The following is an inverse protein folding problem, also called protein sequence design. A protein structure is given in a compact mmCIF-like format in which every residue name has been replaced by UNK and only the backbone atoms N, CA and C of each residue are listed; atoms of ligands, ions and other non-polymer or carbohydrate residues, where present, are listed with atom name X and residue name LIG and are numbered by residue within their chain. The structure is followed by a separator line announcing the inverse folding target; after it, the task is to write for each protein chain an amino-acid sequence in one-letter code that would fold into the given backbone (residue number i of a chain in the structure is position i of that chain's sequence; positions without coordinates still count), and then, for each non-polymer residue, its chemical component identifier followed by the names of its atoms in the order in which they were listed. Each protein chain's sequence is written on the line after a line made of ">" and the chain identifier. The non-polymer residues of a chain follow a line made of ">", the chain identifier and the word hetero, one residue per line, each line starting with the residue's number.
data_IF_221625257958
#
_entry.id   IF_221625257958
#
_cell.length_a   1.000
_cell.length_b   1.000
_cell.length_c   1.000
_cell.angle_alpha   90.00
_cell.angle_beta   90.00
_cell.angle_gamma   90.00
#
_symmetry.space_group_name_H-M   'P 1'
#
loop_
_entity.id
_entity.type
_entity.pdbx_description
1 polymer ?
#
# COMPACT_ATOMS: atom_id res chain seq x y z
N UNK A 1 -2.66 20.70 -23.26
CA UNK A 1 -2.14 20.35 -21.95
C UNK A 1 -0.86 21.23 -21.83
N UNK A 2 -0.97 21.65 -20.96
CA UNK A 2 0.49 22.46 -20.82
C UNK A 2 2.14 21.77 -20.38
N UNK A 3 3.06 21.58 -21.38
CA UNK A 3 4.25 20.37 -21.05
C UNK A 3 4.68 20.93 -19.76
N UNK A 4 4.48 21.94 -19.33
CA UNK A 4 5.05 22.91 -18.21
C UNK A 4 4.57 22.06 -16.73
N UNK A 5 3.29 21.39 -16.55
CA UNK A 5 2.27 20.68 -15.41
C UNK A 5 2.91 19.53 -15.39
N UNK A 6 3.10 18.83 -16.33
CA UNK A 6 3.47 17.26 -16.29
C UNK A 6 5.23 16.79 -15.85
N UNK A 7 6.11 18.09 -16.55
CA UNK A 7 7.18 18.31 -16.06
C UNK A 7 7.44 18.50 -14.94
N UNK A 8 6.82 19.28 -13.69
CA UNK A 8 6.22 19.31 -12.33
C UNK A 8 6.06 19.16 -11.70
N UNK A 9 5.22 17.87 -12.34
CA UNK A 9 4.57 16.23 -11.53
C UNK A 9 5.66 15.58 -11.53
N UNK A 10 6.92 15.48 -12.60
CA UNK A 10 7.70 14.60 -12.46
C UNK A 10 8.94 15.51 -11.77
N UNK A 11 9.56 16.08 -11.77
CA UNK A 11 9.87 16.99 -10.66
C UNK A 11 9.76 16.43 -9.22
N UNK A 12 8.26 16.63 -9.08
CA UNK A 12 7.87 16.39 -7.66
C UNK A 12 8.09 14.48 -7.33
N UNK A 13 8.22 13.70 -8.66
CA UNK A 13 8.06 12.35 -8.41
C UNK A 13 9.72 12.20 -7.90
N UNK A 14 10.74 12.91 -8.50
CA UNK A 14 11.86 12.93 -8.45
C UNK A 14 12.72 13.25 -7.40
N UNK A 15 12.29 14.33 -6.68
CA UNK A 15 12.24 14.63 -5.20
C UNK A 15 12.12 13.29 -4.42
N UNK A 16 10.66 13.15 -4.29
CA UNK A 16 10.81 11.87 -3.26
C UNK A 16 11.84 11.03 -3.51
N UNK A 17 11.76 10.48 -4.58
CA UNK A 17 13.16 9.38 -4.38
C UNK A 17 14.02 9.91 -3.83
N UNK A 18 14.59 11.06 -4.06
CA UNK A 18 15.76 11.67 -4.03
C UNK A 18 16.07 12.00 -2.41
N UNK A 19 14.70 12.33 -1.92
CA UNK A 19 14.89 12.07 -0.17
C UNK A 19 15.27 10.80 0.59
N UNK A 20 15.07 9.72 -0.29
CA UNK A 20 15.40 8.53 -0.05
C UNK A 20 16.15 7.90 0.01
N UNK A 21 16.60 8.06 -1.00
CA UNK A 21 18.30 7.40 -2.11
C UNK A 21 19.33 8.36 -1.98
N UNK A 22 20.19 9.48 -1.03
CA UNK A 22 20.97 10.46 -1.26
C UNK A 22 22.54 10.16 -2.48
N UNK A 23 22.48 8.94 -2.61
CA UNK A 23 23.29 8.70 -3.63
C UNK A 23 22.95 8.36 -4.75
N UNK A 24 21.52 8.76 -5.64
CA UNK A 24 20.89 8.40 -6.35
C UNK A 24 21.91 9.38 -7.81
N UNK A 25 21.68 8.63 -9.26
CA UNK A 25 22.14 8.82 -10.08
C UNK A 25 20.93 9.03 -11.42
N UNK A 26 20.30 8.09 -10.93
CA UNK A 26 18.77 7.73 -12.05
C UNK A 26 17.98 7.62 -11.54
N UNK A 27 16.96 8.36 -11.69
CA UNK A 27 15.46 7.26 -11.52
C UNK A 27 14.84 7.17 -13.15
N UNK A 28 14.08 6.24 -12.60
CA UNK A 28 13.74 5.16 -13.91
C UNK A 28 12.49 4.65 -13.67
N UNK A 29 11.55 5.40 -14.18
CA UNK A 29 9.84 4.99 -14.04
C UNK A 29 8.97 4.77 -14.42
N UNK A 30 8.24 3.56 -14.80
CA UNK A 30 7.18 3.13 -16.03
C UNK A 30 5.53 2.85 -14.90
N UNK A 31 5.12 3.52 -15.76
CA UNK A 31 3.39 3.68 -15.47
C UNK A 31 2.69 2.81 -16.69
N UNK A 32 1.99 1.63 -15.98
CA UNK A 32 1.45 1.42 -17.13
C UNK A 32 -0.09 1.09 -16.75
N UNK A 33 -1.12 1.64 -17.80
CA UNK A 33 -2.68 1.06 -17.69
C UNK A 33 -2.79 0.20 -17.84
N UNK A 34 -3.75 -0.62 -17.32
CA UNK A 34 -3.93 -1.98 -17.25
C UNK A 34 -5.41 -1.76 -18.18
N UNK A 35 -5.54 -2.59 -18.78
CA UNK A 35 -6.99 -3.29 -19.61
C UNK A 35 -7.44 -4.77 -18.83
N UNK A 36 -8.32 -4.94 -18.37
CA UNK A 36 -9.26 -6.29 -18.17
C UNK A 36 -10.48 -7.00 -18.85
N UNK A 37 -10.44 -7.67 -19.63
CA UNK A 37 -10.78 -8.24 -20.82
C UNK A 37 -11.23 -6.93 -21.61
N UNK A 38 -9.69 -6.46 -22.17
CA UNK A 38 -10.18 -5.61 -23.53
C UNK A 38 -10.81 -4.36 -23.07
N UNK A 39 -11.03 -4.12 -21.51
CA UNK A 39 -11.84 -2.94 -21.14
C UNK A 39 -10.17 -1.95 -20.39
N UNK A 40 -10.66 -1.05 -20.25
CA UNK A 40 -9.54 0.08 -19.85
C UNK A 40 -9.76 0.26 -18.03
N UNK A 41 -9.34 -0.05 -16.94
CA UNK A 41 -9.42 0.30 -15.97
C UNK A 41 -9.31 1.27 -15.38
N UNK A 42 -9.34 1.69 -14.43
CA UNK A 42 -8.70 2.68 -13.61
C UNK A 42 -7.75 2.66 -12.60
N UNK A 43 -7.12 1.31 -13.04
CA UNK A 43 -6.01 0.90 -12.08
C UNK A 43 -4.82 1.17 -12.80
N UNK A 44 -3.53 1.55 -12.79
CA UNK A 44 -2.08 1.46 -13.23
C UNK A 44 -1.62 0.25 -12.39
N UNK A 45 -0.57 0.06 -13.43
CA UNK A 45 0.54 -0.97 -12.97
C UNK A 45 2.12 0.46 -12.87
N UNK A 46 2.56 0.17 -12.08
CA UNK A 46 3.74 0.39 -11.56
C UNK A 46 4.71 0.60 -10.82
N UNK A 47 6.25 0.65 -11.78
CA UNK A 47 8.02 0.00 -11.47
C UNK A 47 8.38 1.13 -11.72
N UNK A 48 9.23 1.05 -10.70
CA UNK A 48 10.70 2.24 -10.76
C UNK A 48 11.96 1.02 -10.24
N UNK A 49 12.86 1.82 -10.79
CA UNK A 49 14.41 1.72 -10.34
C UNK A 49 15.08 3.12 -9.68
N UNK A 50 15.88 3.08 -8.76
CA UNK A 50 16.80 3.88 -8.49
C UNK A 50 18.36 3.30 -8.62
N UNK A 51 18.93 3.99 -9.61
CA UNK A 51 20.66 3.64 -9.67
C UNK A 51 21.03 4.39 -8.71
N UNK A 52 21.67 4.25 -7.96
CA UNK A 52 22.69 4.69 -6.88
C UNK A 52 24.28 4.92 -7.32
N UNK A 53 25.47 5.82 -6.57
CA UNK A 53 26.07 5.11 -6.81
C UNK A 53 27.28 5.11 -5.59
N UNK A 54 27.05 3.78 -5.00
CA UNK A 54 27.66 3.09 -4.02
C UNK A 54 29.22 2.51 -3.75
N UNK A 55 29.66 2.50 -2.66
CA UNK A 55 31.14 1.95 -3.08
C UNK A 55 31.89 1.93 -4.00
N UNK A 56 31.84 2.39 -5.04
CA UNK A 56 32.40 2.62 -6.16
C UNK A 56 32.01 2.56 -7.06
N UNK A 57 30.77 1.99 -7.04
CA UNK A 57 29.93 1.16 -8.36
C UNK A 57 28.53 1.71 -8.13
N UNK A 58 27.87 1.43 -9.63
CA UNK A 58 26.17 1.44 -9.46
C UNK A 58 25.75 0.69 -9.35
N UNK A 59 24.21 0.76 -7.89
CA UNK A 59 23.46 -0.34 -7.61
C UNK A 59 22.46 0.36 -8.10
N UNK A 60 21.55 -0.91 -8.09
CA UNK A 60 19.91 -0.45 -8.75
C UNK A 60 18.99 -1.25 -7.76
N UNK A 61 18.19 -0.23 -6.94
CA UNK A 61 17.59 -0.19 -5.98
C UNK A 61 15.83 -0.19 -6.12
N UNK A 62 15.15 -0.73 -5.53
CA UNK A 62 13.81 -0.29 -5.61
C UNK A 62 13.48 0.75 -4.65
N UNK A 63 12.51 1.58 -5.14
CA UNK A 63 11.92 2.66 -3.84
C UNK A 63 10.54 1.75 -3.59
N UNK A 64 10.50 1.91 -2.56
CA UNK A 64 9.25 1.30 -1.64
C UNK A 64 8.22 2.02 -1.14
N UNK A 65 8.48 3.63 -0.58
CA UNK A 65 7.93 4.40 0.73
C UNK A 65 7.04 5.02 -0.27
N UNK A 66 5.67 4.08 -1.23
CA UNK A 66 4.85 5.03 -2.03
C UNK A 66 3.84 5.70 -2.10
N UNK A 67 3.51 5.95 -0.33
CA UNK A 67 2.80 6.77 0.42
C UNK A 67 2.54 8.16 -0.43
N UNK A 68 3.96 8.63 -0.46
CA UNK A 68 4.23 9.73 -0.88
C UNK A 68 4.23 9.95 -2.36
N UNK A 69 4.03 8.86 -3.11
CA UNK A 69 4.06 8.90 -4.56
C UNK A 69 2.62 8.69 -5.10
N UNK A 70 1.84 8.33 -3.84
CA UNK A 70 0.10 8.03 -4.95
C UNK A 70 -0.47 9.45 -5.00
N UNK A 71 -0.37 10.23 -4.67
CA UNK A 71 -0.80 11.88 -5.44
C UNK A 71 -0.41 12.71 -6.41
N UNK A 72 1.36 12.08 -6.72
CA UNK A 72 1.74 12.55 -7.66
C UNK A 72 1.53 11.52 -8.62
N UNK A 73 1.44 10.42 -8.95
CA UNK A 73 0.58 9.31 -9.83
C UNK A 73 -0.35 10.04 -10.47
N UNK A 74 -1.48 10.34 -9.53
CA UNK A 74 -3.08 10.52 -9.81
C UNK A 74 -2.75 11.72 -10.73
N UNK A 75 -1.77 13.14 -10.54
CA UNK A 75 -1.93 14.20 -11.19
C UNK A 75 -1.69 13.93 -12.45
N UNK A 76 -0.33 12.84 -12.59
CA UNK A 76 -0.10 13.02 -14.26
C UNK A 76 -0.76 11.80 -14.92
N UNK A 77 -1.86 10.93 -14.16
CA UNK A 77 -3.14 10.52 -14.84
C UNK A 77 -3.89 11.59 -15.68
N UNK A 78 -4.67 12.53 -14.47
CA UNK A 78 -5.07 13.59 -14.68
C UNK A 78 -4.68 14.81 -15.63
N UNK A 79 -3.81 15.20 -15.69
CA UNK A 79 -2.94 15.55 -16.57
C UNK A 79 -2.60 15.12 -18.21
N UNK A 80 -3.06 13.69 -18.12
CA UNK A 80 -2.58 12.83 -19.34
C UNK A 80 -3.84 12.11 -20.02
N UNK A 81 -5.33 12.22 -19.70
CA UNK A 81 -6.59 11.99 -19.47
C UNK A 81 -6.80 11.81 -20.99
N UNK A 82 -6.04 13.10 -21.89
CA UNK A 82 -6.68 13.05 -23.01
C UNK A 82 -5.74 12.57 -24.21
N UNK A 83 -4.79 11.48 -23.46
CA UNK A 83 -3.71 11.04 -24.25
C UNK A 83 -4.10 9.64 -24.08
N UNK A 84 -4.20 9.03 -25.39
CA UNK A 84 -4.41 7.30 -25.36
C UNK A 84 -3.30 6.66 -25.24
N UNK A 85 -2.33 6.42 -24.16
CA UNK A 85 -1.19 6.28 -23.80
C UNK A 85 -1.14 4.51 -23.44
N UNK A 86 -0.43 3.78 -23.29
CA UNK A 86 -1.28 2.64 -22.79
C UNK A 86 0.53 2.14 -21.62
N UNK A 87 1.53 2.96 -22.09
CA UNK A 87 2.76 3.62 -20.63
C UNK A 87 2.66 4.71 -20.77
N UNK A 88 3.38 5.16 -19.77
CA UNK A 88 4.16 6.22 -19.27
C UNK A 88 5.75 6.12 -19.04
N UNK A 89 6.60 6.38 -19.43
CA UNK A 89 8.07 6.11 -19.51
C UNK A 89 8.97 7.37 -19.36
N UNK A 90 9.52 6.77 -17.85
CA UNK A 90 9.92 7.99 -16.90
C UNK A 90 11.15 7.79 -16.65
N UNK A 91 12.39 8.45 -17.14
CA UNK A 91 13.86 8.70 -16.80
C UNK A 91 14.37 9.55 -16.66
N UNK A 92 14.79 9.87 -15.22
CA UNK A 92 15.30 11.24 -14.69
C UNK A 92 16.90 10.71 -14.08
N UNK A 93 17.54 11.99 -14.62
CA UNK A 93 19.27 12.19 -14.31
C UNK A 93 19.64 13.21 -12.85
N UNK A 94 20.33 12.48 -12.12
CA UNK A 94 20.78 13.69 -10.92
C UNK A 94 21.34 15.25 -11.87
N UNK A 95 21.90 15.42 -12.83
CA UNK A 95 22.27 16.97 -13.57
C UNK A 95 20.99 17.48 -14.11
N UNK A 96 19.18 16.92 -13.71
CA UNK A 96 18.55 17.64 -13.89
C UNK A 96 17.73 17.22 -15.21
N UNK A 97 18.62 16.23 -16.14
CA UNK A 97 18.05 15.85 -17.60
C UNK A 97 16.66 14.85 -17.44
N UNK A 98 15.39 15.06 -17.78
CA UNK A 98 14.85 14.00 -18.14
C UNK A 98 13.96 14.03 -19.26
N UNK A 99 13.51 12.32 -19.63
CA UNK A 99 13.03 12.09 -20.16
C UNK A 99 11.42 11.91 -20.27
N UNK A 100 10.12 11.94 -20.72
CA UNK A 100 9.27 11.64 -20.51
C UNK A 100 8.27 11.07 -21.67
N UNK A 101 8.37 10.22 -21.97
CA UNK A 101 7.82 9.27 -23.42
C UNK A 101 6.34 8.80 -22.80
N UNK A 102 4.95 9.18 -24.10
CA UNK A 102 3.68 8.58 -23.44
C UNK A 102 4.12 7.26 -24.68
N UNK A 103 3.98 6.51 -24.59
CA UNK A 103 3.98 5.19 -25.79
C UNK A 103 2.23 5.20 -25.77
N UNK A 104 2.05 5.36 -27.24
CA UNK A 104 0.85 5.16 -27.99
C UNK A 104 0.44 4.10 -28.90
N UNK A 105 1.14 3.68 -29.41
CA UNK A 105 1.53 2.51 -30.23
C UNK A 105 1.55 0.88 -30.17
N UNK A 106 1.46 1.05 -28.26
CA UNK A 106 1.43 -0.60 -27.60
C UNK A 106 0.30 -1.05 -27.38
N UNK A 107 -0.18 -1.58 -27.15
CA UNK A 107 -1.70 -2.16 -26.40
C UNK A 107 -1.57 -1.59 -24.84
N UNK A 108 -2.57 -1.44 -24.45
CA UNK A 108 -2.41 -1.44 -22.71
C UNK A 108 -2.13 -3.04 -22.23
N UNK A 109 -2.15 -3.30 -21.48
CA UNK A 109 -1.46 -4.36 -20.63
C UNK A 109 -2.48 -5.38 -19.77
N UNK A 110 -2.27 -6.18 -19.85
CA UNK A 110 -3.48 -6.92 -19.79
C UNK A 110 -3.35 -7.17 -18.16
N UNK A 111 -4.14 -7.04 -17.16
CA UNK A 111 -3.82 -6.95 -15.19
C UNK A 111 -3.47 -8.59 -15.38
N UNK A 112 -4.02 -9.66 -16.02
CA UNK A 112 -3.78 -10.72 -16.10
C UNK A 112 -2.24 -11.31 -16.35
N UNK A 113 -1.91 -10.46 -17.46
CA UNK A 113 -0.14 -11.03 -17.72
C UNK A 113 0.94 -9.93 -17.53
N UNK A 114 0.80 -9.24 -16.05
CA UNK A 114 1.47 -7.95 -15.92
C UNK A 114 3.07 -8.40 -15.13
N UNK A 115 2.46 -10.17 -14.49
CA UNK A 115 3.83 -10.19 -13.88
C UNK A 115 4.90 -11.28 -15.15
N UNK A 116 4.62 -11.20 -16.52
CA UNK A 116 5.47 -12.05 -17.24
C UNK A 116 5.19 -11.63 -18.81
N UNK A 117 5.22 -9.82 -18.45
CA UNK A 117 5.50 -8.85 -19.15
C UNK A 117 6.45 -8.86 -19.74
N UNK A 118 7.00 -8.44 -20.75
CA UNK A 118 8.65 -7.47 -21.40
C UNK A 118 9.05 -6.54 -20.67
N UNK A 119 7.96 -5.39 -20.06
CA UNK A 119 7.82 -4.35 -19.91
C UNK A 119 8.63 -4.49 -18.32
N UNK A 120 8.46 -5.76 -17.68
CA UNK A 120 9.22 -5.92 -15.67
C UNK A 120 10.28 -6.07 -15.87
N UNK A 121 10.84 -6.64 -16.98
CA UNK A 121 12.06 -7.15 -17.40
C UNK A 121 13.02 -6.21 -17.74
N UNK A 122 12.21 -5.07 -18.45
CA UNK A 122 12.88 -3.89 -19.20
C UNK A 122 13.50 -2.82 -18.18
N UNK A 123 12.78 -2.83 -16.77
CA UNK A 123 12.68 -1.65 -15.57
C UNK A 123 13.77 -2.83 -14.60
N UNK A 124 13.44 -3.92 -14.24
CA UNK A 124 13.99 -4.55 -13.84
C UNK A 124 15.74 -4.89 -14.04
N UNK A 125 15.95 -5.38 -15.55
CA UNK A 125 17.13 -5.11 -15.97
C UNK A 125 17.85 -3.56 -16.40
N UNK A 126 17.08 -2.85 -16.24
CA UNK A 126 17.50 -1.65 -17.26
C UNK A 126 18.45 -0.87 -16.60
N UNK A 127 19.51 -1.48 -15.89
CA UNK A 127 20.94 -0.92 -15.43
C UNK A 127 21.54 -1.92 -16.36
N UNK A 128 21.33 -3.32 -16.57
CA UNK A 128 21.96 -4.24 -17.36
C UNK A 128 22.35 -3.67 -19.56
N UNK A 129 20.54 -3.37 -19.48
CA UNK A 129 20.77 -3.25 -20.69
C UNK A 129 20.54 -1.60 -21.47
N UNK A 130 21.40 -0.70 -20.41
CA UNK A 130 21.69 0.46 -20.55
C UNK A 130 22.97 0.94 -19.71
N UNK A 131 23.79 0.02 -19.99
CA UNK A 131 24.79 -0.37 -19.02
C UNK A 131 25.88 1.28 -19.67
N UNK A 132 26.19 1.58 -20.95
CA UNK A 132 27.12 1.92 -21.63
C UNK A 132 26.32 3.64 -21.27
N UNK A 133 24.94 3.83 -21.19
CA UNK A 133 24.33 4.71 -20.84
C UNK A 133 24.38 5.54 -19.69
N UNK A 134 24.77 4.27 -18.70
CA UNK A 134 24.78 4.68 -17.23
C UNK A 134 26.28 5.22 -16.87
N UNK A 135 27.66 4.65 -17.26
CA UNK A 135 28.46 5.08 -17.15
C UNK A 135 29.02 6.15 -17.80
N UNK A 136 28.58 6.39 -18.77
CA UNK A 136 28.52 7.96 -19.61
C UNK A 136 27.92 8.91 -18.19
N UNK A 137 26.68 8.80 -18.17
CA UNK A 137 26.20 9.35 -16.96
C UNK A 137 27.10 9.68 -15.62
N UNK A 138 27.65 8.41 -15.08
CA UNK A 138 28.66 8.67 -13.80
C UNK A 138 29.90 9.72 -14.39
N UNK A 139 30.52 9.05 -15.37
CA UNK A 139 31.78 10.31 -15.52
C UNK A 139 31.47 11.86 -15.79
N UNK A 140 30.16 11.96 -16.50
CA UNK A 140 29.28 13.36 -16.20
C UNK A 140 29.45 13.91 -15.29
N UNK A 141 28.71 13.24 -14.26
CA UNK A 141 28.34 14.07 -12.72
C UNK A 141 29.32 13.36 -11.94
N UNK A 142 30.92 12.93 -12.21
CA UNK A 142 32.40 13.31 -12.14
C UNK A 142 32.69 14.46 -12.32
N UNK A 143 32.90 14.60 -13.25
CA UNK A 143 33.75 15.98 -14.14
C UNK A 143 32.84 16.88 -13.57
N UNK A 144 31.56 17.08 -13.02
CA UNK A 144 30.46 18.17 -12.80
C UNK A 144 30.79 18.02 -11.63
N UNK A 145 31.50 17.65 -10.05
CA UNK A 145 30.88 17.13 -8.84
C UNK A 145 30.29 17.02 -8.72
N UNK A 146 29.14 17.09 -9.54
CA UNK A 146 27.88 16.45 -8.48
C UNK A 146 27.23 14.62 -8.18
N UNK A 147 28.43 14.17 -8.53
CA UNK A 147 28.73 12.77 -7.89
C UNK A 147 28.84 12.56 -6.85
N UNK A 148 27.94 11.66 -6.15
CA UNK A 148 27.77 10.76 -4.73
C UNK A 148 29.29 10.83 -4.18
N UNK A 149 29.51 11.23 -3.29
CA UNK A 149 30.99 10.25 -2.66
C UNK A 149 30.62 9.11 -1.77
N UNK A 150 30.50 7.61 -2.53
CA UNK A 150 30.56 6.64 -1.72
C UNK A 150 31.84 6.49 -0.96
N UNK A 151 31.51 6.08 0.24
CA UNK A 151 32.27 6.10 1.38
C UNK A 151 32.69 4.93 1.24
N UNK A 152 34.00 4.38 0.75
CA UNK A 152 34.65 3.26 1.24
C UNK A 152 35.11 2.53 2.54
N UNK A 153 33.99 1.30 2.94
CA UNK A 153 34.10 0.62 4.33
C UNK A 153 35.87 -0.16 3.98
N UNK A 154 36.00 0.76 4.32
CA UNK A 154 37.58 0.57 4.58
C UNK A 154 37.78 -0.27 6.20
N UNK A 155 37.89 -1.43 6.21
CA UNK A 155 38.85 -2.47 6.94
C UNK A 155 39.76 -1.91 7.66
N UNK A 156 40.20 -1.34 9.03
CA UNK A 156 41.29 -2.00 9.47
C UNK A 156 41.27 -0.94 11.08
N UNK A 157 40.68 -1.95 12.05
CA UNK A 157 40.78 -1.49 13.66
C UNK A 157 40.57 -2.44 14.64
N UNK A 158 41.16 -3.61 14.80
CA UNK A 158 41.17 -4.33 15.58
C UNK A 158 41.50 -3.84 17.38
N UNK A 159 40.52 -3.54 18.17
CA UNK A 159 41.07 -3.68 19.37
C UNK A 159 39.85 -4.22 20.03
N UNK A 160 39.91 -5.74 20.72
CA UNK A 160 39.14 -6.21 22.27
C UNK A 160 39.06 -5.43 23.11
N UNK A 161 37.85 -5.04 23.24
CA UNK A 161 37.92 -5.30 25.39
C UNK A 161 36.56 -6.03 26.01
N UNK A 162 36.58 -7.19 26.04
CA UNK A 162 36.08 -7.62 27.24
C UNK A 162 34.51 -7.32 27.86
N UNK A 163 34.10 -9.27 27.63
CA UNK A 163 33.07 -9.27 29.03
C UNK A 163 33.02 -8.80 29.84
N UNK A 164 31.82 -8.22 30.41
CA UNK A 164 31.50 -8.20 32.21
C UNK A 164 30.28 -8.34 32.00
N UNK A 165 29.86 -9.79 32.73
CA UNK A 165 28.94 -10.18 33.19
C UNK A 165 28.32 -9.31 34.99
N UNK A 166 26.93 -9.87 34.97
CA UNK A 166 26.53 -8.93 35.98
C UNK A 166 26.23 -7.39 36.36
N UNK A 167 24.90 -6.71 35.98
CA UNK A 167 24.18 -6.96 37.51
C UNK A 167 22.91 -6.47 37.23
N UNK A 168 21.84 -7.28 37.87
CA UNK A 168 20.37 -7.34 37.90
C UNK A 168 19.77 -6.36 39.14
N UNK A 169 19.33 -5.60 38.78
CA UNK A 169 17.89 -5.34 39.79
C UNK A 169 16.70 -4.20 38.92
N UNK A 170 15.60 -4.25 39.39
CA UNK A 170 14.81 -3.71 39.30
C UNK A 170 13.81 -2.43 39.30
N UNK A 171 13.48 -1.65 37.95
CA UNK A 171 12.54 -0.23 38.78
C UNK A 171 11.81 -0.24 37.47
N UNK A 172 10.81 -0.73 37.83
CA UNK A 172 8.96 -0.18 38.10
C UNK A 172 8.11 0.26 36.56
N UNK A 173 7.34 -0.40 36.79
CA UNK A 173 6.32 0.25 35.56
C UNK A 173 6.18 1.88 35.21
N UNK A 174 6.38 1.59 34.12
CA UNK A 174 6.12 3.08 32.83
C UNK A 174 5.11 2.87 32.43
N UNK A 175 3.60 2.55 32.50
CA UNK A 175 2.61 2.33 31.58
C UNK A 175 2.77 3.44 30.39
N UNK A 176 3.36 2.75 29.01
CA UNK A 176 3.20 3.08 27.86
C UNK A 176 2.34 2.52 27.55
N UNK A 177 1.48 3.17 26.83
CA UNK A 177 0.37 2.87 25.74
C UNK A 177 0.48 2.11 24.13
N UNK A 178 0.47 0.88 24.14
CA UNK A 178 1.03 -0.03 23.55
C UNK A 178 0.68 0.77 21.92
N UNK A 179 1.82 0.44 20.57
CA UNK A 179 1.79 1.12 19.32
C UNK A 179 2.02 -0.20 18.46
N UNK A 180 1.96 -2.05 19.17
CA UNK A 180 2.63 -3.11 18.54
C UNK A 180 1.01 -4.48 18.30
N UNK A 181 0.24 -3.92 17.62
CA UNK A 181 -0.54 -4.98 17.58
C UNK A 181 -0.88 -4.95 16.16
N UNK A 182 -1.22 -6.68 15.33
CA UNK A 182 -1.73 -6.44 14.19
C UNK A 182 -3.06 -5.98 14.00
N UNK A 183 -4.15 -6.25 15.18
CA UNK A 183 -5.11 -5.44 15.00
C UNK A 183 -5.28 -4.16 14.39
N UNK A 184 -4.27 -3.24 15.28
CA UNK A 184 -3.82 -1.72 14.55
C UNK A 184 -3.45 -1.55 13.18
N UNK A 185 -2.66 -2.55 13.11
CA UNK A 185 -2.30 -2.46 11.63
C UNK A 185 -3.15 -3.03 10.54
N UNK A 186 -4.08 -3.72 10.83
CA UNK A 186 -5.29 -4.49 9.63
C UNK A 186 -6.35 -3.12 9.97
N UNK A 187 -6.16 -2.29 11.10
CA UNK A 187 -7.25 -1.04 10.81
C UNK A 187 -6.73 -0.02 10.18
N UNK A 188 -5.33 0.00 10.03
CA UNK A 188 -4.82 1.02 9.21
C UNK A 188 -5.28 0.79 7.88
N UNK A 189 -5.22 -0.38 7.57
CA UNK A 189 -5.27 -1.53 6.18
C UNK A 189 -6.63 -0.92 5.80
N UNK A 190 -7.37 -1.50 6.37
CA UNK A 190 -8.79 -1.20 6.21
C UNK A 190 -9.11 0.09 5.80
N UNK A 191 -8.27 1.47 6.46
CA UNK A 191 -9.15 2.51 6.67
C UNK A 191 -8.41 3.35 5.45
N UNK A 192 -7.13 2.62 4.96
CA UNK A 192 -5.81 3.09 3.49
C UNK A 192 -7.00 2.99 2.13
N UNK A 193 -7.25 1.26 2.53
CA UNK A 193 -7.63 0.39 1.26
C UNK A 193 -8.98 0.86 0.82
N UNK A 194 -10.17 1.56 1.99
CA UNK A 194 -11.07 2.02 2.00
C UNK A 194 -11.77 3.60 1.58
N UNK A 195 -10.61 4.31 1.76
CA UNK A 195 -10.05 5.64 1.89
C UNK A 195 -11.00 6.43 0.44
N UNK A 196 -11.10 5.85 -0.30
CA UNK A 196 -11.32 6.17 -1.81
C UNK A 196 -13.09 5.70 -2.42
N UNK A 197 -13.25 4.75 -1.34
CA UNK A 197 -14.49 4.33 -1.66
C UNK A 197 -15.66 4.75 -0.39
N UNK A 198 -15.98 5.71 -0.30
CA UNK A 198 -17.36 5.99 0.75
C UNK A 198 -18.38 5.31 0.79
N UNK A 199 -18.71 4.19 -0.18
CA UNK A 199 -19.62 3.19 -0.21
C UNK A 199 -19.20 2.35 -0.05
N UNK A 200 -18.03 1.63 0.55
CA UNK A 200 -17.63 0.06 0.76
C UNK A 200 -18.33 -0.15 1.58
N UNK A 201 -18.27 -1.65 0.90
CA UNK A 201 -19.23 -2.87 2.57
C UNK A 201 -18.58 -3.54 2.93
N UNK A 202 -17.28 -3.81 2.17
CA UNK A 202 -16.45 -4.98 2.07
C UNK A 202 -15.17 -4.57 1.85
N UNK A 203 -13.76 -4.82 2.23
CA UNK A 203 -12.53 -4.96 2.43
C UNK A 203 -11.84 -6.20 2.36
N UNK A 204 -11.18 -7.30 0.87
CA UNK A 204 -10.65 -8.13 0.81
C UNK A 204 -9.55 -7.71 0.42
N UNK A 205 -8.45 -8.34 0.97
CA UNK A 205 -6.80 -8.06 1.06
C UNK A 205 -6.08 -9.42 1.14
N UNK A 206 -5.04 -9.90 0.47
CA UNK A 206 -4.71 -10.73 -0.28
C UNK A 206 -3.02 -10.50 0.32
N UNK A 207 -2.40 -10.97 0.58
CA UNK A 207 -0.38 -10.53 0.60
C UNK A 207 0.18 -12.39 0.54
N UNK A 208 0.63 -12.37 -0.64
CA UNK A 208 1.73 -13.39 -0.88
C UNK A 208 2.80 -13.44 -0.81
N UNK A 209 3.56 -14.11 0.33
CA UNK A 209 5.25 -14.29 -0.08
C UNK A 209 5.62 -15.15 -1.42
N UNK A 210 6.41 -14.28 -1.87
CA UNK A 210 7.08 -15.09 -3.14
C UNK A 210 8.53 -15.63 -2.65
N UNK A 211 8.43 -16.79 -3.67
CA UNK A 211 10.24 -17.15 -3.67
C UNK A 211 10.49 -17.06 -5.02
N UNK A 212 12.27 -16.86 -5.33
CA UNK A 212 13.01 -17.41 -6.17
C UNK A 212 13.09 -18.53 -7.23
N UNK A 213 13.90 -18.83 -7.94
CA UNK A 213 13.46 -20.64 -8.91
C UNK A 213 14.41 -21.21 -7.64
N UNK A 214 15.56 -20.55 -7.15
CA UNK A 214 16.28 -21.80 -5.99
C UNK A 214 15.68 -21.69 -4.74
N UNK A 215 14.12 -21.60 -4.57
CA UNK A 215 13.39 -21.64 -3.63
C UNK A 215 13.31 -20.46 -2.35
N UNK A 216 14.68 -19.81 -2.10
CA UNK A 216 14.80 -18.71 -1.54
C UNK A 216 13.64 -17.88 -1.37
N UNK A 217 13.20 -17.27 -0.21
CA UNK A 217 12.77 -16.30 -0.03
C UNK A 217 13.02 -14.78 -1.09
N UNK A 218 11.92 -14.70 -2.29
CA UNK A 218 12.30 -13.57 -2.71
C UNK A 218 11.89 -11.94 -1.80
N UNK A 219 12.49 -11.09 -2.76
CA UNK A 219 12.52 -9.68 -1.73
C UNK A 219 11.43 -9.19 -2.01
N UNK A 220 10.38 -9.43 -2.95
CA UNK A 220 9.15 -8.91 -2.87
C UNK A 220 8.12 -9.86 -2.85
N UNK A 221 7.20 -9.37 -2.30
CA UNK A 221 5.65 -9.79 -2.18
C UNK A 221 4.92 -9.50 -3.16
N UNK A 222 3.58 -10.57 -3.41
CA UNK A 222 2.72 -9.92 -4.19
C UNK A 222 1.13 -9.27 -3.35
N UNK A 223 0.85 -8.08 -3.73
CA UNK A 223 -0.15 -7.58 -3.24
C UNK A 223 -1.58 -7.58 -4.00
N UNK A 224 -2.83 -7.63 -3.63
CA UNK A 224 -3.97 -7.93 -4.17
C UNK A 224 -5.10 -7.27 -3.42
N UNK A 225 -5.93 -6.62 -4.10
CA UNK A 225 -7.08 -5.78 -2.85
C UNK A 225 -7.86 -6.15 -3.82
N UNK A 226 -9.55 -6.02 -3.04
CA UNK A 226 -10.67 -5.90 -3.85
C UNK A 226 -11.48 -4.91 -3.06
N UNK A 227 -12.44 -3.69 -3.80
CA UNK A 227 -13.16 -3.31 -2.26
C UNK A 227 -14.85 -3.13 -3.23
N UNK A 228 -15.42 -3.98 -2.19
CA UNK A 228 -16.95 -3.70 -3.00
C UNK A 228 -17.77 -3.03 -2.18
N UNK A 229 -18.72 -2.17 -3.18
CA UNK A 229 -19.16 -1.28 -2.95
C UNK A 229 -20.41 -1.18 -3.19
N UNK A 230 -21.20 -0.20 -2.37
CA UNK A 230 -22.70 -0.60 -2.72
C UNK A 230 -22.96 0.43 -3.64
N UNK A 231 -23.49 0.51 -4.95
CA UNK A 231 -23.76 2.05 -5.90
C UNK A 231 -25.20 1.41 -6.31
N UNK A 232 -25.98 2.32 -6.71
CA UNK A 232 -27.50 2.20 -7.33
C UNK A 232 -28.34 0.93 -7.18
N UNK A 233 -27.99 0.16 -5.90
CA UNK A 233 -29.15 -0.76 -5.50
C UNK A 233 -28.31 -2.29 -5.55
N UNK A 234 -26.91 -1.66 -6.22
CA UNK A 234 -26.05 -3.36 -6.31
C UNK A 234 -25.03 -3.14 -5.41
N UNK A 235 -24.00 -4.21 -5.68
CA UNK A 235 -22.93 -4.27 -5.25
C UNK A 235 -22.06 -4.54 -6.35
N UNK A 236 -21.03 -3.41 -6.16
CA UNK A 236 -20.18 -2.99 -7.74
C UNK A 236 -18.30 -3.56 -6.67
N UNK A 237 -18.06 -4.55 -7.58
CA UNK A 237 -16.42 -4.79 -7.28
C UNK A 237 -15.28 -3.74 -7.97
N UNK A 238 -14.42 -2.62 -6.84
CA UNK A 238 -13.67 -1.66 -7.17
C UNK A 238 -12.24 -2.13 -6.98
N UNK A 239 -11.02 -1.40 -6.63
CA UNK A 239 -10.02 -1.95 -6.58
C UNK A 239 -9.36 -0.74 -5.93
N UNK A 240 -8.89 -0.28 -4.56
CA UNK A 240 -7.81 0.46 -4.15
C UNK A 240 -6.53 0.58 -5.15
N UNK A 241 -6.56 1.84 -5.28
CA UNK A 241 -4.70 1.79 -6.48
C UNK A 241 -4.08 2.64 -5.77
N UNK A 242 -4.09 3.06 -4.50
CA UNK A 242 -2.96 3.33 -3.66
C UNK A 242 -1.81 2.28 -3.21
N UNK A 243 -1.04 2.91 -2.58
CA UNK A 243 -0.30 1.60 -1.96
C UNK A 243 0.23 2.59 -0.63
N UNK A 244 -0.17 3.23 0.18
CA UNK A 244 -0.22 3.86 1.53
C UNK A 244 -0.44 3.16 2.92
N UNK A 245 -0.94 1.83 2.49
CA UNK A 245 -1.02 0.28 3.33
C UNK A 245 -0.06 -0.80 3.14
N UNK A 246 1.54 0.00 2.33
CA UNK A 246 2.53 -0.89 2.20
C UNK A 246 3.38 -0.93 3.86
N UNK A 247 3.55 0.04 4.71
CA UNK A 247 4.27 0.48 5.64
C UNK A 247 3.33 -0.47 6.79
N UNK A 248 1.77 -0.24 6.68
CA UNK A 248 0.81 -1.33 7.75
C UNK A 248 1.49 -2.88 7.65
N UNK A 249 1.46 -3.27 6.01
CA UNK A 249 1.81 -5.12 5.79
C UNK A 249 3.15 -5.37 6.01
N UNK A 250 4.49 -3.95 5.99
CA UNK A 250 5.62 -4.33 6.41
C UNK A 250 5.96 -4.77 7.93
N UNK A 251 4.95 -3.63 8.86
CA UNK A 251 5.07 -3.97 10.70
C UNK A 251 4.41 -5.13 10.95
N UNK A 252 3.61 -5.75 9.95
CA UNK A 252 2.79 -7.03 10.33
C UNK A 252 3.75 -8.17 9.94
N UNK A 253 4.32 -8.26 8.95
CA UNK A 253 5.25 -9.25 7.97
C UNK A 253 6.66 -8.76 9.56
N UNK A 254 7.05 -7.83 9.89
CA UNK A 254 8.16 -7.93 10.67
C UNK A 254 7.83 -8.82 12.22
N UNK A 255 6.62 -7.82 12.90
CA UNK A 255 5.78 -8.53 13.81
C UNK A 255 5.45 -10.54 14.23
N UNK A 256 5.53 -10.71 13.37
CA UNK A 256 5.09 -12.27 12.67
C UNK A 256 6.26 -13.07 11.56
N UNK A 257 7.68 -12.04 12.11
CA UNK A 257 8.75 -12.67 11.48
C UNK A 257 8.69 -14.14 12.13
N UNK A 258 8.36 -14.49 13.18
CA UNK A 258 8.65 -15.97 13.67
C UNK A 258 7.95 -16.91 13.35
N UNK A 259 6.73 -16.37 12.80
CA UNK A 259 5.74 -17.40 11.91
C UNK A 259 6.04 -17.38 10.17
N UNK A 260 6.40 -18.69 10.00
CA UNK A 260 6.96 -19.10 8.33
C UNK A 260 5.26 -19.39 8.14
N UNK A 261 4.78 -17.90 7.82
CA UNK A 261 3.47 -18.03 6.78
C UNK A 261 3.79 -17.81 5.17
N UNK A 262 2.77 -18.47 4.31
CA UNK A 262 3.14 -17.99 2.98
C UNK A 262 2.00 -17.03 2.66
N UNK A 263 1.17 -17.05 2.93
CA UNK A 263 0.16 -15.86 3.01
C UNK A 263 -0.72 -14.69 4.15
N UNK A 264 -0.95 -13.22 3.79
CA UNK A 264 -1.62 -12.74 4.73
C UNK A 264 -3.27 -12.58 4.29
N UNK A 265 -4.26 -12.71 4.78
CA UNK A 265 -5.76 -12.75 4.06
C UNK A 265 -6.71 -12.13 5.44
N UNK A 266 -7.27 -10.80 4.79
CA UNK A 266 -7.79 -10.17 5.40
C UNK A 266 -8.79 -9.86 4.85
N UNK A 267 -10.45 -9.99 5.45
CA UNK A 267 -11.16 -9.89 4.79
C UNK A 267 -12.17 -8.53 6.53
N UNK A 268 -12.39 -7.48 5.70
CA UNK A 268 -13.41 -6.84 6.46
C UNK A 268 -14.08 -5.82 6.08
N UNK A 269 -15.40 -5.80 6.67
CA UNK A 269 -16.84 -5.69 6.44
C UNK A 269 -17.21 -3.85 7.16
N UNK A 270 -17.79 -3.03 6.51
CA UNK A 270 -18.22 -2.38 7.13
C UNK A 270 -18.85 -1.85 8.36
N UNK A 271 -19.56 -2.77 9.22
CA UNK A 271 -20.16 -3.00 10.26
C UNK A 271 -19.20 -3.61 11.53
N UNK A 272 -17.69 -3.50 11.22
CA UNK A 272 -16.57 -3.96 12.06
C UNK A 272 -16.32 -5.31 12.13
N UNK A 273 -17.32 -6.22 11.24
CA UNK A 273 -16.65 -7.62 11.21
C UNK A 273 -15.43 -7.92 10.34
N UNK A 274 -14.37 -8.83 10.96
CA UNK A 274 -13.28 -8.76 10.76
C UNK A 274 -12.91 -10.48 10.43
N UNK A 275 -12.19 -10.72 9.32
CA UNK A 275 -11.04 -12.19 9.70
C UNK A 275 -9.99 -12.26 8.73
N UNK A 276 -9.10 -12.79 9.88
CA UNK A 276 -7.29 -12.25 9.84
C UNK A 276 -6.93 -13.62 9.66
N UNK A 277 -6.35 -14.36 8.56
CA UNK A 277 -5.63 -15.57 8.42
C UNK A 277 -3.94 -15.18 8.05
N UNK A 278 -3.31 -16.33 8.51
CA UNK A 278 -2.03 -16.47 8.41
C UNK A 278 -2.13 -17.73 7.83
N UNK A 279 -1.61 -18.02 6.40
CA UNK A 279 -1.80 -19.65 5.83
C UNK A 279 -0.47 -20.43 5.61
N UNK A 280 -0.06 -21.29 6.24
CA UNK A 280 1.12 -21.54 6.31
C UNK A 280 1.72 -22.96 5.95
N UNK A 281 0.48 -23.50 5.41
CA UNK A 281 0.36 -24.85 4.82
C UNK A 281 0.40 -24.97 3.12
N UNK A 282 0.51 -23.65 2.74
CA UNK A 282 0.19 -23.41 1.36
C UNK A 282 1.67 -23.16 0.66
N UNK A 283 2.22 -23.58 -0.16
CA UNK A 283 3.24 -23.25 -1.00
C UNK A 283 4.01 -21.95 -1.53
N UNK A 284 4.61 -21.36 -0.88
CA UNK A 284 5.32 -20.54 -1.72
C UNK A 284 4.99 -20.36 -2.88
N UNK A 285 4.72 -19.09 -3.90
CA UNK A 285 4.79 -18.85 -5.10
C UNK A 285 5.80 -18.17 -5.94
N UNK A 286 5.93 -18.37 -7.25
CA UNK A 286 7.14 -18.28 -7.57
C UNK A 286 6.97 -16.62 -8.08
N UNK A 287 8.27 -16.11 -7.93
CA UNK A 287 8.31 -14.37 -8.61
C UNK A 287 7.69 -14.47 -9.78
N UNK A 288 8.40 -15.33 -10.63
CA UNK A 288 8.12 -14.96 -12.25
C UNK A 288 6.56 -15.46 -12.16
N UNK A 289 6.08 -14.89 -13.20
CA UNK A 289 4.41 -15.29 -13.73
C UNK A 289 3.72 -15.20 -12.18
N UNK A 290 4.14 -14.28 -10.89
CA UNK A 290 3.39 -14.49 -9.71
C UNK A 290 1.96 -13.55 -10.28
N UNK A 291 2.44 -12.64 -10.73
CA UNK A 291 1.27 -12.24 -11.07
C UNK A 291 -0.10 -12.60 -11.87
N UNK A 292 0.50 -13.30 -12.80
CA UNK A 292 -0.52 -14.04 -13.99
C UNK A 292 -0.89 -15.54 -13.17
N UNK A 293 -0.42 -15.37 -12.03
CA UNK A 293 -0.96 -17.32 -11.46
C UNK A 293 -2.29 -16.63 -11.34
N UNK A 294 -2.90 -17.91 -11.71
CA UNK A 294 -4.92 -18.05 -11.49
C UNK A 294 -5.06 -17.95 -10.45
N UNK A 295 -4.08 -18.62 -9.10
CA UNK A 295 -4.52 -18.80 -8.23
C UNK A 295 -5.26 -17.63 -7.45
N UNK A 296 -4.04 -16.08 -7.82
CA UNK A 296 -4.87 -14.87 -7.51
C UNK A 296 -6.24 -14.16 -8.00
N UNK A 297 -6.43 -14.99 -8.85
CA UNK A 297 -8.11 -14.57 -9.59
C UNK A 297 -8.91 -14.53 -8.19
N UNK A 298 -9.28 -15.17 -7.51
CA UNK A 298 -9.82 -15.58 -6.39
C UNK A 298 -10.06 -14.12 -5.52
N UNK A 299 -9.20 -13.22 -5.29
CA UNK A 299 -9.43 -11.85 -5.30
C UNK A 299 -10.20 -10.97 -6.52
N UNK A 300 -9.84 -11.49 -7.25
CA UNK A 300 -10.59 -10.25 -8.42
C UNK A 300 -11.98 -10.60 -8.32
N UNK A 301 -12.62 -12.36 -8.74
CA UNK A 301 -13.78 -12.88 -8.61
C UNK A 301 -14.35 -13.03 -6.96
N UNK A 302 -13.58 -12.28 -5.86
CA UNK A 302 -14.09 -12.39 -4.97
C UNK A 302 -16.00 -12.25 -4.60
N UNK A 303 -16.37 -11.31 -5.37
CA UNK A 303 -18.26 -11.16 -5.46
C UNK A 303 -18.52 -12.12 -5.85
N UNK A 304 -18.08 -12.39 -6.97
CA UNK A 304 -18.97 -13.77 -7.65
C UNK A 304 -18.70 -15.22 -6.76
N UNK A 305 -17.25 -15.59 -6.33
CA UNK A 305 -17.34 -16.49 -5.60
C UNK A 305 -18.11 -16.72 -4.46
N UNK A 306 -18.40 -15.43 -3.59
CA UNK A 306 -18.86 -15.13 -2.02
C UNK A 306 -19.99 -14.35 -2.19
N UNK A 307 -20.94 -14.62 -3.57
CA UNK A 307 -21.88 -13.80 -3.58
C UNK A 307 -22.99 -14.04 -2.20
N UNK A 308 -23.21 -15.45 -2.26
CA UNK A 308 -24.16 -15.71 -0.88
C UNK A 308 -23.93 -14.66 0.40
N UNK A 309 -22.46 -14.96 0.91
CA UNK A 309 -22.30 -14.21 1.91
C UNK A 309 -22.28 -12.38 1.53
N UNK A 310 -21.78 -11.97 0.68
CA UNK A 310 -21.93 -10.68 0.59
C UNK A 310 -23.32 -10.19 0.12
N UNK A 311 -24.36 -10.60 -0.03
CA UNK A 311 -26.16 -10.78 0.26
C UNK A 311 -26.16 -10.88 1.35
N UNK A 312 -25.62 -11.97 2.08
CA UNK A 312 -26.16 -11.73 3.43
C UNK A 312 -25.27 -10.67 4.39
N UNK A 313 -24.43 -9.73 4.21
CA UNK A 313 -23.66 -8.54 4.93
C UNK A 313 -24.51 -7.41 3.92
N UNK A 314 -24.72 -7.67 2.58
CA UNK A 314 -25.84 -6.42 2.04
C UNK A 314 -27.31 -6.43 3.31
N UNK A 315 -27.79 -7.56 3.34
CA UNK A 315 -29.22 -7.11 4.05
C UNK A 315 -28.85 -6.97 6.10
N UNK A 316 -27.73 -7.36 6.30
CA UNK A 316 -27.34 -6.73 7.95
C UNK A 316 -27.10 -5.60 7.49
N UNK A 317 -26.24 -4.79 7.19
CA UNK A 317 -26.01 -3.39 6.71
C UNK A 317 -27.41 -2.84 6.54
N UNK A 318 -27.86 -3.66 5.63
CA UNK A 318 -29.18 -2.77 5.67
C UNK A 318 -30.37 -3.04 7.00
N UNK A 319 -30.56 -3.38 7.24
CA UNK A 319 -31.32 -4.13 9.04
C UNK A 319 -30.50 -3.06 10.06
N UNK A 320 -29.03 -3.02 9.69
CA UNK A 320 -28.88 -2.20 11.17
C UNK A 320 -28.08 -0.46 10.83
N UNK A 321 -28.56 -0.24 9.18
CA UNK A 321 -28.74 1.29 8.73
C UNK A 321 -27.27 1.49 8.31
N UNK A 322 -26.92 1.00 8.05
CA UNK A 322 -24.79 1.28 8.11
C UNK A 322 -25.06 1.02 6.35
N UNK A 323 -25.72 0.78 5.95
CA UNK A 323 -26.09 0.51 3.94
C UNK A 323 -25.88 1.72 3.14
N UNK A 324 -24.74 1.85 2.73
CA UNK A 324 -24.16 3.48 2.26
C UNK A 324 -25.28 3.98 1.19
N UNK A 325 -25.20 5.30 0.74
CA UNK A 325 -26.19 5.91 0.20
C UNK A 325 -27.98 5.51 0.38
N UNK A 326 -28.59 5.00 1.42
CA UNK A 326 -29.66 5.46 1.61
C UNK A 326 -30.27 6.84 2.32
N UNK A 327 -30.93 7.33 1.30
CA UNK A 327 -31.34 8.95 2.26
C UNK A 327 -32.12 8.21 3.45
N UNK A 328 -31.50 8.69 4.62
CA UNK A 328 -32.68 8.52 5.58
C UNK A 328 -33.69 9.23 5.39
N UNK A 329 -35.02 8.24 4.71
CA UNK A 329 -36.28 8.79 5.01
C UNK A 329 -37.21 8.21 6.07
N UNK A 330 -37.00 8.56 6.93
CA UNK A 330 -37.54 8.33 8.14
C UNK A 330 -37.60 9.71 8.96
N UNK A 331 -38.51 10.59 8.91
CA UNK A 331 -38.94 12.17 9.57
C UNK A 331 -39.44 11.27 10.95
N UNK A 332 -39.53 12.10 12.10
CA UNK A 332 -40.14 12.32 13.31
C UNK A 332 -40.09 10.62 14.65
N UNK A 333 -39.07 10.61 15.40
CA UNK A 333 -39.46 10.79 16.71
C UNK A 333 -39.39 9.51 17.26
N UNK A 334 -38.44 9.12 18.25
CA UNK A 334 -38.29 8.54 19.32
C UNK A 334 -37.23 9.12 20.38
N UNK A 335 -36.95 10.20 20.48
CA UNK A 335 -36.70 10.63 21.38
C UNK A 335 -37.53 10.85 22.98
N UNK A 336 -38.08 10.04 23.34
CA UNK A 336 -39.10 9.57 24.39
C UNK A 336 -39.04 8.50 25.31
N UNK A 337 -37.68 8.13 25.55
CA UNK A 337 -38.13 6.57 26.23
C UNK A 337 -36.70 6.87 27.54
N UNK A 338 -36.26 7.56 28.18
CA UNK A 338 -35.70 7.86 29.26
C UNK A 338 -35.71 9.05 29.48
N UNK A 339 -36.83 9.09 30.92
CA UNK A 339 -36.94 10.34 31.30
C UNK A 339 -36.24 10.25 32.53
N UNK A 340 -35.83 11.17 33.23
CA UNK A 340 -35.24 11.45 34.29
C UNK A 340 -36.01 11.27 35.37
N UNK A 341 -36.32 10.54 36.05
CA UNK A 341 -36.69 10.00 37.46
C UNK A 341 -35.53 10.55 38.81
N UNK A 342 -35.48 11.98 38.96
CA UNK A 342 -35.30 12.87 39.95
C UNK A 342 -36.40 13.78 39.97
N UNK A 343 -37.47 13.31 41.29
CA UNK A 343 -38.00 14.60 41.27
C UNK A 343 -39.15 13.81 42.39
N UNK A 344 -38.69 13.54 43.24
CA UNK A 344 -39.44 13.42 44.57
C UNK A 344 -39.88 14.71 45.15
N UNK A 345 -40.84 15.29 45.34
CA UNK A 345 -40.91 16.48 46.41
C UNK A 345 -41.92 15.49 47.96
N UNK A 346 -41.45 15.26 48.95
CA UNK A 346 -41.73 15.79 49.60
C UNK A 346 -41.18 16.10 51.38
N UNK A 347 -41.55 16.91 51.86
CA UNK A 347 -41.08 18.03 52.63
C UNK A 347 -40.97 17.16 54.36
N UNK A 348 -39.48 16.98 54.59
CA UNK A 348 -39.51 17.69 56.40
C UNK A 348 -40.91 17.03 57.13
N UNK A 349 -40.78 16.27 57.78
CA UNK A 349 -41.65 16.33 59.14
C UNK A 349 -41.26 14.86 60.07
N UNK A 350 -39.96 14.95 60.89
CA UNK A 350 -40.32 14.09 61.99
C UNK A 350 -39.36 15.20 63.16
N UNK A 351 -40.40 15.63 63.82
CA UNK A 351 -40.33 15.72 65.60
C UNK A 351 -41.28 16.39 66.31
N UNK A 352 -42.21 15.45 66.67
CA UNK A 352 -42.59 15.57 67.67
C UNK A 352 -42.83 14.42 68.77
N UNK A 353 -42.14 14.23 69.83
CA UNK A 353 -42.13 13.47 70.98
C UNK A 353 -41.88 13.85 72.20
N UNK A 354 -43.32 14.06 72.34
CA UNK A 354 -43.69 13.57 73.66
C UNK A 354 -43.03 14.19 75.07
N UNK A 355 -43.95 15.16 76.36
CA UNK A 355 -43.90 14.84 77.19
C UNK A 355 -43.33 16.90 78.22
N UNK A 356 -44.51 17.25 78.73
CA UNK A 356 -44.29 18.53 79.91
C UNK A 356 -45.31 19.27 79.65
#
# INVERSE_FOLDING_TARGET
>A
MSSSELETAVGDIVDAFAESFPNWIRVVLWIGRLDYEARPTDTNIRLNRVLSYTGGEVVADYYTVMRTMSPIYRRIDALTHDVDWAQCRIVADRDGKHQIDLVTDEPPRNLEGAGTDPYWRQVHDYLELNREQVDALVERLRSSGACPVGRRSGAEGCSATSARVHDQRPREHVHMSDPASVDRQVEVIVSLVTSEHPLWIRAVVWVGRLQNDDGSPAESDIYLNRVLCWKDGDVVAEYYTGFDDYDAYRAISQMTSDVDWTQFRLVADRDGGRQVEFVTDEPRRQVEGSATDPYWRQVHDYLELNRDEVDALVERLRASGDLPGKETRGGRGLLSLFRHRRGQPSASTREDSRDG
#
